data_IF_165004997115
#
_entry.id   IF_165004997115
#
_cell.length_a   1.000
_cell.length_b   1.000
_cell.length_c   1.000
_cell.angle_alpha   90.00
_cell.angle_beta   90.00
_cell.angle_gamma   90.00
#
_symmetry.space_group_name_H-M   'P 1'
#
loop_
_entity.id
_entity.type
_entity.pdbx_description
1 polymer ?
#
# COMPACT_ATOMS: atom_id res chain seq x y z
N UNK A 1 23.56 -12.27 -7.67
CA UNK A 1 24.51 -11.21 -6.63
C UNK A 1 25.35 -12.91 -5.87
N UNK A 2 24.31 -13.69 -5.03
CA UNK A 2 24.89 -14.44 -3.99
C UNK A 2 26.17 -15.30 -5.01
N UNK A 3 26.16 -15.62 -6.10
CA UNK A 3 27.29 -16.24 -6.33
C UNK A 3 28.57 -15.34 -6.71
N UNK A 4 28.13 -14.59 -6.95
CA UNK A 4 29.39 -13.43 -7.03
C UNK A 4 30.13 -12.92 -5.41
N UNK A 5 29.19 -12.69 -4.62
CA UNK A 5 29.24 -12.92 -3.32
C UNK A 5 30.12 -13.72 -2.91
N UNK A 6 29.69 -14.88 -3.03
CA UNK A 6 30.47 -15.99 -2.61
C UNK A 6 32.34 -16.38 -3.46
N UNK A 7 31.97 -16.04 -5.06
CA UNK A 7 33.33 -15.76 -5.42
C UNK A 7 34.16 -14.92 -4.92
N UNK A 8 33.67 -13.57 -4.35
CA UNK A 8 34.85 -12.52 -3.94
C UNK A 8 35.04 -12.81 -2.37
N UNK A 9 34.27 -13.72 -1.66
CA UNK A 9 34.88 -14.25 -0.44
C UNK A 9 35.81 -15.13 -0.18
N UNK A 10 35.87 -15.52 -1.25
CA UNK A 10 37.27 -17.14 -1.77
C UNK A 10 37.99 -16.03 -1.75
N UNK A 11 37.92 -15.16 -3.08
CA UNK A 11 39.32 -14.46 -2.54
C UNK A 11 39.87 -13.67 -1.81
N UNK A 12 39.05 -13.32 -1.08
CA UNK A 12 39.18 -12.35 0.43
C UNK A 12 39.86 -13.37 1.20
N UNK A 13 39.13 -14.57 1.11
CA UNK A 13 39.73 -15.82 2.21
C UNK A 13 41.33 -16.20 2.27
N UNK A 14 41.93 -16.01 0.61
CA UNK A 14 43.05 -16.04 0.24
C UNK A 14 44.18 -14.84 1.31
N UNK A 15 43.89 -13.64 1.43
CA UNK A 15 44.51 -12.37 1.92
C UNK A 15 44.13 -13.13 3.48
N UNK A 16 43.28 -12.87 4.00
CA UNK A 16 43.50 -13.13 5.45
C UNK A 16 42.85 -14.39 5.77
N UNK A 17 43.63 -15.37 6.42
CA UNK A 17 43.46 -16.82 7.15
C UNK A 17 42.62 -16.91 8.10
N UNK A 18 41.85 -15.73 8.66
CA UNK A 18 40.84 -16.07 9.85
C UNK A 18 39.85 -15.28 9.39
N UNK A 19 39.72 -15.00 7.89
CA UNK A 19 38.47 -14.51 6.62
C UNK A 19 36.79 -15.08 7.08
N UNK A 20 36.00 -14.67 7.68
CA UNK A 20 34.37 -15.19 7.29
C UNK A 20 33.71 -13.95 6.65
N UNK A 21 32.59 -14.58 5.74
CA UNK A 21 31.63 -13.86 4.98
C UNK A 21 30.40 -14.26 5.78
N UNK A 22 29.99 -12.82 6.36
CA UNK A 22 28.49 -13.42 7.00
C UNK A 22 27.41 -12.92 6.12
N UNK A 23 26.69 -14.33 5.51
CA UNK A 23 25.39 -14.32 4.56
C UNK A 23 24.23 -13.33 5.08
N UNK A 24 24.34 -13.65 6.22
CA UNK A 24 22.92 -12.67 6.63
C UNK A 24 22.23 -13.41 7.85
N UNK A 25 21.43 -13.27 8.30
CA UNK A 25 20.61 -14.37 9.65
C UNK A 25 19.42 -14.66 8.84
N UNK A 26 19.09 -15.51 9.20
CA UNK A 26 17.77 -16.89 9.60
C UNK A 26 17.28 -16.61 10.90
N UNK A 27 15.92 -16.36 10.62
CA UNK A 27 14.97 -16.11 12.07
C UNK A 27 14.09 -17.69 12.09
N UNK A 28 14.40 -18.57 12.90
CA UNK A 28 13.89 -19.12 13.29
C UNK A 28 12.31 -18.90 14.58
N UNK A 29 11.29 -19.93 14.07
CA UNK A 29 10.04 -19.77 14.94
C UNK A 29 10.22 -21.45 15.82
N UNK A 30 10.24 -21.81 16.83
CA UNK A 30 9.94 -22.90 17.42
C UNK A 30 8.38 -23.33 17.73
N UNK A 31 7.90 -23.97 16.77
CA UNK A 31 6.68 -23.95 17.33
C UNK A 31 6.29 -25.05 18.40
N UNK A 32 4.86 -24.81 18.69
CA UNK A 32 4.23 -25.88 19.92
C UNK A 32 4.87 -27.84 20.12
N UNK A 33 4.98 -28.19 18.73
CA UNK A 33 5.85 -29.24 18.58
C UNK A 33 6.97 -29.70 17.86
N UNK A 34 7.24 -28.51 18.66
CA UNK A 34 9.15 -28.59 18.42
C UNK A 34 9.71 -28.41 17.08
N UNK A 35 8.94 -27.76 16.31
CA UNK A 35 9.41 -27.82 14.99
C UNK A 35 9.99 -26.50 14.62
N UNK A 36 10.84 -26.04 13.67
CA UNK A 36 11.43 -24.85 13.85
C UNK A 36 11.10 -24.79 12.10
N UNK A 37 10.37 -23.73 12.41
CA UNK A 37 9.75 -22.75 10.76
C UNK A 37 10.47 -21.54 10.74
N UNK A 38 10.60 -21.47 9.18
CA UNK A 38 11.19 -20.35 8.90
C UNK A 38 10.82 -18.95 8.93
N UNK A 39 10.95 -17.83 9.60
CA UNK A 39 10.07 -16.59 9.60
C UNK A 39 10.75 -15.72 8.68
N UNK A 40 12.08 -15.45 8.96
CA UNK A 40 12.86 -15.24 7.63
C UNK A 40 13.74 -15.99 7.08
N UNK A 41 14.82 -15.30 5.50
CA UNK A 41 15.86 -15.99 5.60
C UNK A 41 15.53 -17.73 4.49
N UNK A 42 14.19 -17.20 4.10
CA UNK A 42 13.66 -18.30 3.23
C UNK A 42 14.39 -18.42 1.77
N UNK A 43 14.48 -17.23 1.32
CA UNK A 43 15.72 -17.34 -0.08
C UNK A 43 16.96 -17.41 -0.20
N UNK A 44 17.55 -17.03 1.43
CA UNK A 44 18.87 -17.61 1.47
C UNK A 44 19.10 -19.14 1.64
N UNK A 45 18.03 -20.04 2.25
CA UNK A 45 18.43 -21.50 3.08
C UNK A 45 17.94 -21.76 1.37
N UNK A 46 16.88 -21.29 0.58
CA UNK A 46 16.56 -21.95 -0.82
C UNK A 46 18.00 -21.88 -1.78
N UNK A 47 18.60 -21.01 -1.97
CA UNK A 47 19.53 -20.78 -2.53
C UNK A 47 20.63 -21.41 -2.18
N UNK A 48 20.95 -21.54 -0.91
CA UNK A 48 22.18 -22.36 -0.63
C UNK A 48 21.67 -23.76 -0.71
N UNK A 49 20.70 -24.43 -0.49
CA UNK A 49 20.29 -25.23 -0.91
C UNK A 49 20.49 -26.17 -2.52
N UNK A 50 19.57 -24.78 -3.27
CA UNK A 50 20.39 -25.40 -4.66
C UNK A 50 21.45 -25.54 -4.83
N UNK A 51 22.55 -24.48 -4.41
CA UNK A 51 23.99 -25.04 -4.57
C UNK A 51 24.45 -25.88 -4.20
N UNK A 52 24.22 -26.42 -2.95
CA UNK A 52 24.49 -27.17 -2.50
C UNK A 52 24.13 -28.76 -3.03
N UNK A 53 22.59 -28.40 -3.55
CA UNK A 53 22.47 -29.60 -4.40
C UNK A 53 23.21 -30.02 -6.01
N UNK A 54 23.42 -28.63 -6.00
CA UNK A 54 24.31 -28.84 -7.87
C UNK A 54 25.92 -29.43 -7.42
N UNK A 55 26.73 -28.64 -6.41
CA UNK A 55 27.75 -29.10 -5.94
C UNK A 55 28.26 -30.57 -5.48
N UNK A 56 27.23 -30.80 -4.57
CA UNK A 56 27.10 -32.45 -3.98
C UNK A 56 25.42 -33.10 -4.48
N UNK A 57 25.17 -33.79 -5.75
CA UNK A 57 24.27 -34.78 -6.15
C UNK A 57 23.59 -35.64 -5.13
N UNK A 58 24.35 -36.07 -4.49
CA UNK A 58 24.52 -37.16 -3.16
C UNK A 58 23.84 -36.66 -1.91
N UNK A 59 23.43 -35.11 -2.11
CA UNK A 59 23.79 -34.54 -0.74
C UNK A 59 21.31 -34.77 -0.35
N UNK A 60 21.56 -35.15 0.71
CA UNK A 60 20.06 -35.66 1.30
C UNK A 60 19.70 -34.66 2.65
N UNK A 61 18.51 -33.92 2.50
CA UNK A 61 18.14 -33.00 3.64
C UNK A 61 16.32 -33.40 4.02
N UNK A 62 15.75 -33.02 4.56
CA UNK A 62 14.71 -33.20 5.01
C UNK A 62 13.34 -32.00 3.99
N UNK A 63 14.49 -30.71 3.60
CA UNK A 63 13.74 -29.18 3.17
C UNK A 63 13.53 -29.78 1.18
N UNK A 64 14.44 -31.48 0.87
CA UNK A 64 14.37 -31.73 -0.31
C UNK A 64 12.63 -32.12 -0.86
N UNK A 65 12.21 -32.49 0.69
CA UNK A 65 11.18 -33.36 0.57
C UNK A 65 10.10 -32.51 0.58
N UNK A 66 9.78 -30.97 0.21
CA UNK A 66 8.78 -29.57 0.63
C UNK A 66 8.05 -29.89 -0.44
N UNK A 67 7.27 -29.64 -0.83
CA UNK A 67 6.61 -29.50 -1.77
C UNK A 67 5.66 -28.31 -1.99
N UNK A 68 6.25 -27.38 -2.75
CA UNK A 68 5.68 -25.97 -3.22
C UNK A 68 3.99 -26.03 -4.08
N UNK A 69 3.56 -25.53 -3.68
CA UNK A 69 2.06 -25.66 -4.11
C UNK A 69 2.04 -24.28 -5.02
N UNK A 70 3.15 -23.34 -5.01
CA UNK A 70 2.46 -21.77 -6.02
C UNK A 70 3.61 -22.12 -7.17
N UNK A 71 3.24 -21.98 -8.17
CA UNK A 71 2.99 -22.18 -9.14
C UNK A 71 5.23 -21.28 -9.44
N UNK A 72 4.84 -19.69 -9.12
CA UNK A 72 5.45 -19.04 -9.35
C UNK A 72 6.49 -19.50 -8.60
N UNK A 73 6.51 -19.96 -7.26
CA UNK A 73 8.13 -20.07 -6.14
C UNK A 73 8.55 -21.59 -7.30
N UNK A 74 7.77 -22.80 -7.80
CA UNK A 74 8.45 -23.76 -8.71
C UNK A 74 9.31 -23.15 -9.54
N UNK A 75 8.44 -22.02 -10.55
CA UNK A 75 9.43 -21.81 -11.72
C UNK A 75 10.57 -20.64 -11.23
N UNK A 76 10.54 -20.17 -10.16
CA UNK A 76 11.48 -19.20 -9.57
C UNK A 76 12.90 -20.50 -8.97
N UNK A 77 12.48 -20.97 -7.92
CA UNK A 77 13.38 -22.43 -7.86
C UNK A 77 14.15 -23.00 -9.22
N UNK A 78 13.47 -23.57 -10.19
CA UNK A 78 13.69 -23.88 -11.65
C UNK A 78 14.55 -22.59 -12.11
N UNK A 79 14.55 -21.22 -12.48
CA UNK A 79 15.31 -20.40 -13.08
C UNK A 79 16.43 -20.02 -12.07
N UNK A 80 16.41 -20.44 -10.83
CA UNK A 80 17.89 -20.00 -9.99
C UNK A 80 18.79 -21.14 -10.12
N UNK A 81 17.78 -22.67 -10.00
CA UNK A 81 18.55 -23.57 -10.66
C UNK A 81 19.22 -23.71 -11.85
N UNK A 82 18.80 -23.16 -12.56
CA UNK A 82 19.43 -23.02 -14.29
C UNK A 82 20.57 -21.96 -14.36
N UNK A 83 20.73 -21.08 -13.54
CA UNK A 83 21.13 -19.86 -13.04
C UNK A 83 22.41 -20.54 -12.74
N UNK A 84 22.26 -21.30 -11.76
CA UNK A 84 23.44 -21.86 -10.79
C UNK A 84 24.29 -23.21 -11.87
N UNK A 85 23.41 -23.78 -12.62
CA UNK A 85 24.17 -24.72 -13.75
C UNK A 85 24.82 -24.07 -14.72
N UNK A 86 24.42 -22.37 -15.44
CA UNK A 86 24.91 -21.71 -16.60
C UNK A 86 26.15 -20.86 -15.56
N UNK A 87 26.15 -20.69 -14.67
CA UNK A 87 27.46 -20.33 -13.69
C UNK A 87 28.74 -21.03 -14.15
N UNK A 88 28.25 -22.19 -13.44
CA UNK A 88 29.59 -23.38 -13.66
C UNK A 88 29.57 -24.22 -15.17
N UNK A 89 28.79 -23.93 -15.89
CA UNK A 89 29.56 -24.28 -17.15
C UNK A 89 30.36 -23.45 -17.69
N UNK A 90 30.57 -22.26 -17.85
CA UNK A 90 31.50 -21.34 -18.10
C UNK A 90 32.56 -21.32 -17.16
N UNK A 91 32.56 -21.89 -15.83
CA UNK A 91 34.02 -21.71 -14.56
C UNK A 91 34.95 -22.61 -14.83
N UNK A 92 36.29 -22.58 -14.11
CA UNK A 92 36.82 -23.88 -14.25
C UNK A 92 36.67 -24.60 -13.38
N UNK A 93 37.70 -25.96 -13.63
CA UNK A 93 37.19 -26.96 -12.45
C UNK A 93 37.66 -27.34 -11.33
N UNK A 94 37.86 -25.97 -10.85
CA UNK A 94 38.39 -25.79 -9.54
C UNK A 94 37.74 -24.87 -8.91
N UNK A 95 36.58 -24.38 -9.58
CA UNK A 95 35.93 -23.60 -8.98
C UNK A 95 34.92 -24.09 -7.87
N UNK A 96 34.32 -25.51 -8.36
CA UNK A 96 33.54 -26.27 -8.04
C UNK A 96 34.00 -26.85 -6.11
N UNK A 97 35.29 -26.99 -6.39
CA UNK A 97 35.82 -27.27 -5.18
C UNK A 97 35.91 -26.25 -4.36
N UNK A 98 36.08 -24.73 -4.86
CA UNK A 98 36.65 -23.67 -4.20
C UNK A 98 34.97 -23.40 -3.35
N UNK A 99 33.51 -23.30 -4.17
CA UNK A 99 32.74 -23.42 -3.40
C UNK A 99 31.83 -23.80 -2.23
N UNK A 100 32.71 -25.29 -2.85
CA UNK A 100 32.28 -26.39 -1.51
C UNK A 100 33.21 -25.92 -0.24
N UNK A 101 33.95 -25.66 -0.52
CA UNK A 101 35.00 -25.14 0.26
C UNK A 101 34.62 -23.98 1.37
N UNK A 102 34.04 -23.36 0.66
CA UNK A 102 33.36 -21.44 1.05
C UNK A 102 31.96 -21.94 1.86
N UNK A 103 31.07 -22.78 1.25
CA UNK A 103 30.19 -23.02 1.81
C UNK A 103 30.47 -23.91 3.22
N UNK A 104 31.16 -24.42 3.24
CA UNK A 104 32.30 -25.32 4.78
C UNK A 104 32.75 -24.24 5.59
N UNK A 105 33.42 -23.62 5.13
CA UNK A 105 34.92 -22.90 5.61
C UNK A 105 34.83 -21.43 6.08
N UNK A 106 34.22 -20.70 4.57
CA UNK A 106 34.30 -19.48 4.63
C UNK A 106 32.62 -18.70 5.10
N UNK A 107 31.98 -19.08 4.76
CA UNK A 107 30.57 -18.52 4.83
C UNK A 107 29.79 -18.78 6.32
N UNK A 108 29.67 -17.99 6.86
CA UNK A 108 28.38 -18.19 8.03
C UNK A 108 27.00 -17.14 8.12
N UNK A 109 26.44 -17.92 8.67
CA UNK A 109 24.70 -17.51 9.15
C UNK A 109 24.96 -17.20 10.47
N UNK A 110 23.79 -15.96 10.86
CA UNK A 110 22.98 -15.95 12.12
C UNK A 110 22.49 -16.40 12.17
N UNK A 111 22.07 -17.84 12.81
CA UNK A 111 20.45 -18.03 13.13
C UNK A 111 19.80 -18.13 14.91
N UNK A 112 19.14 -16.69 14.25
CA UNK A 112 18.44 -16.61 15.50
C UNK A 112 16.76 -17.73 15.88
N UNK A 113 16.72 -18.04 16.73
CA UNK A 113 15.79 -19.33 17.28
C UNK A 113 14.95 -18.61 18.54
N UNK A 114 13.46 -18.41 18.20
CA UNK A 114 12.55 -17.52 19.34
C UNK A 114 11.40 -18.98 19.62
N UNK A 115 11.44 -18.75 20.55
CA UNK A 115 9.87 -19.59 20.90
C UNK A 115 8.30 -18.97 20.78
N UNK A 116 8.58 -17.84 20.85
CA UNK A 116 6.81 -16.79 20.77
C UNK A 116 7.19 -16.11 18.92
N UNK A 117 6.51 -16.73 18.43
CA UNK A 117 6.15 -16.21 16.85
C UNK A 117 6.25 -14.50 17.06
N UNK A 118 5.72 -13.49 18.07
CA UNK A 118 5.84 -12.19 18.43
C UNK A 118 7.45 -11.49 18.34
N UNK A 119 8.39 -12.86 18.55
CA UNK A 119 9.71 -12.19 19.26
C UNK A 119 10.21 -12.21 17.34
N UNK A 120 9.81 -13.34 17.10
CA UNK A 120 10.87 -13.57 15.30
C UNK A 120 9.98 -12.63 14.69
N UNK A 121 8.75 -11.77 14.50
CA UNK A 121 8.23 -10.71 13.39
C UNK A 121 8.84 -9.81 13.96
N UNK A 122 9.62 -9.45 15.37
CA UNK A 122 10.08 -7.96 15.94
C UNK A 122 11.81 -8.16 15.46
N UNK A 123 12.49 -8.84 15.80
CA UNK A 123 13.77 -9.29 14.98
C UNK A 123 13.67 -9.17 13.44
N UNK A 124 12.80 -9.58 12.81
CA UNK A 124 12.45 -9.35 11.23
C UNK A 124 12.67 -7.83 11.18
N UNK A 125 11.18 -7.17 11.53
CA UNK A 125 10.97 -5.89 11.80
C UNK A 125 12.34 -5.14 11.59
N UNK A 126 13.67 -5.58 12.82
CA UNK A 126 14.22 -4.46 12.97
C UNK A 126 15.71 -4.80 12.29
N UNK A 127 15.83 -6.00 11.66
CA UNK A 127 16.86 -6.68 10.41
C UNK A 127 16.69 -5.35 9.39
N UNK A 128 14.97 -5.34 9.07
CA UNK A 128 14.75 -4.93 7.75
C UNK A 128 15.24 -3.38 8.09
N UNK A 129 15.23 -3.02 9.27
CA UNK A 129 15.35 -1.23 8.70
C UNK A 129 16.62 -0.52 8.42
N UNK A 130 17.55 -2.10 9.19
CA UNK A 130 19.31 -1.82 8.14
C UNK A 130 19.45 -2.22 6.88
N UNK A 131 18.42 -2.39 5.81
CA UNK A 131 18.36 -2.61 4.66
C UNK A 131 17.44 -1.55 3.87
N UNK A 132 16.10 -2.34 2.77
CA UNK A 132 15.33 -1.56 2.41
C UNK A 132 14.10 -0.91 3.00
N UNK A 133 14.37 -0.21 3.54
CA UNK A 133 12.92 0.17 4.42
C UNK A 133 11.70 -0.53 3.96
N UNK A 134 11.04 -1.57 4.80
CA UNK A 134 9.53 -1.93 4.68
C UNK A 134 8.61 -1.09 4.39
N UNK A 135 7.86 -1.01 3.30
CA UNK A 135 6.31 0.00 3.33
C UNK A 135 5.89 -0.17 4.33
N UNK A 136 4.79 0.88 5.47
CA UNK A 136 4.23 0.82 5.97
C UNK A 136 3.06 -0.56 6.15
N UNK A 137 2.45 -0.75 5.21
CA UNK A 137 1.48 -1.46 4.89
C UNK A 137 2.18 -3.14 4.54
N UNK A 138 3.46 -3.40 4.61
CA UNK A 138 4.14 -4.37 5.07
C UNK A 138 4.22 -4.80 6.53
N UNK A 139 4.19 -4.17 6.98
CA UNK A 139 4.71 -4.17 8.63
C UNK A 139 3.20 -4.32 9.06
N UNK A 140 1.96 -3.64 8.57
CA UNK A 140 0.31 -4.21 8.70
C UNK A 140 0.15 -5.01 8.39
N UNK A 141 0.62 -6.01 7.46
CA UNK A 141 0.37 -7.41 6.98
C UNK A 141 1.10 -8.35 7.76
N UNK A 142 1.99 -8.13 8.20
CA UNK A 142 3.01 -8.88 9.35
C UNK A 142 2.44 -8.62 10.07
N UNK A 143 1.60 -7.85 11.06
CA UNK A 143 0.91 -7.38 11.81
C UNK A 143 -0.33 -8.12 12.22
N UNK A 144 -1.04 -7.72 11.11
CA UNK A 144 -2.38 -8.23 11.34
C UNK A 144 -2.17 -10.27 10.96
N UNK A 145 -1.28 -10.88 10.01
CA UNK A 145 -1.08 -11.88 9.77
C UNK A 145 -0.83 -12.59 11.40
N UNK A 146 -0.03 -12.33 12.67
CA UNK A 146 0.03 -12.68 13.59
C UNK A 146 -1.07 -12.51 14.55
N UNK A 147 -2.40 -11.71 14.31
CA UNK A 147 -3.30 -11.80 14.90
C UNK A 147 -4.71 -12.48 14.77
N UNK A 148 -4.29 -13.37 13.48
CA UNK A 148 -5.22 -14.40 12.83
C UNK A 148 -4.96 -15.82 13.32
N UNK A 149 -5.69 -16.45 14.04
CA UNK A 149 -5.21 -17.54 14.62
C UNK A 149 -5.78 -18.98 14.14
N UNK A 150 -6.70 -18.58 12.76
CA UNK A 150 -6.76 -19.96 12.07
C UNK A 150 -6.46 -19.73 10.81
N UNK A 151 -5.68 -20.91 10.53
CA UNK A 151 -4.78 -21.57 9.73
C UNK A 151 -5.17 -21.10 8.37
N UNK A 152 -6.54 -21.72 7.63
CA UNK A 152 -7.22 -21.38 6.53
C UNK A 152 -7.59 -19.93 6.23
N UNK A 153 -8.00 -19.64 7.53
CA UNK A 153 -8.27 -18.13 6.81
C UNK A 153 -6.72 -17.04 6.76
N UNK A 154 -5.71 -17.56 7.71
CA UNK A 154 -4.07 -16.87 7.21
C UNK A 154 -4.47 -17.08 6.01
N UNK A 155 -4.12 -18.17 5.27
CA UNK A 155 -3.84 -18.78 3.81
C UNK A 155 -4.55 -17.67 3.14
N UNK A 156 -5.55 -17.25 3.27
CA UNK A 156 -6.88 -16.91 2.13
C UNK A 156 -6.30 -15.24 2.53
N UNK A 157 -6.07 -14.82 3.48
CA UNK A 157 -5.49 -13.61 3.54
C UNK A 157 -4.25 -13.09 2.87
N UNK A 158 -3.42 -14.37 3.27
CA UNK A 158 -2.01 -14.38 2.43
C UNK A 158 -2.10 -14.03 0.93
N UNK A 159 -2.68 -15.27 0.27
CA UNK A 159 -3.54 -14.82 -1.25
C UNK A 159 -4.03 -13.68 -1.78
N UNK A 160 -4.71 -13.21 -0.69
CA UNK A 160 -6.06 -12.58 -1.77
C UNK A 160 -4.53 -11.11 -1.50
N UNK A 161 -3.85 -11.12 -0.29
CA UNK A 161 -3.07 -9.60 -0.75
C UNK A 161 -2.02 -10.07 -1.41
N UNK A 162 -0.75 -10.88 -1.86
CA UNK A 162 -0.27 -11.14 -2.83
C UNK A 162 -1.05 -11.35 -4.12
N UNK A 163 -2.47 -11.11 -4.51
CA UNK A 163 -3.14 -10.68 -5.94
C UNK A 163 -2.62 -9.15 -6.07
N UNK A 164 -2.77 -8.70 -5.11
CA UNK A 164 -2.53 -7.26 -5.61
C UNK A 164 -1.45 -6.73 -5.84
N UNK A 165 -1.45 -5.66 -7.06
CA UNK A 165 -0.10 -4.85 -6.93
C UNK A 165 0.39 -3.75 -5.72
N UNK A 166 1.67 -4.10 -5.03
CA UNK A 166 2.00 -3.67 -4.26
C UNK A 166 1.54 -1.83 -4.15
N UNK A 167 2.40 -1.52 -5.49
CA UNK A 167 2.03 -0.36 -5.56
C UNK A 167 0.43 0.36 -5.60
N UNK A 168 -0.58 -0.24 -5.63
CA UNK A 168 -1.90 0.06 -5.61
C UNK A 168 -2.54 -0.24 -4.29
N UNK A 169 -1.45 -0.94 -3.03
CA UNK A 169 -2.01 -0.78 -2.13
C UNK A 169 -1.30 0.00 -1.60
N UNK A 170 -0.30 0.53 -1.57
CA UNK A 170 0.57 1.81 -1.05
C UNK A 170 -0.18 3.31 -1.08
N UNK A 171 -0.77 3.10 -2.61
CA UNK A 171 -1.47 4.41 -3.28
C UNK A 171 -2.89 4.69 -2.08
N UNK A 172 -3.41 3.31 -1.80
CA UNK A 172 -4.79 3.27 -1.35
C UNK A 172 -4.20 4.05 0.13
N UNK A 173 -3.51 3.45 0.74
CA UNK A 173 -2.60 4.22 2.01
C UNK A 173 -2.49 5.82 2.06
N UNK A 174 -1.57 6.31 1.17
CA UNK A 174 -0.75 7.60 0.91
C UNK A 174 -1.86 8.41 0.71
N UNK A 175 -2.57 7.87 -0.06
CA UNK A 175 -3.41 9.23 -1.35
C UNK A 175 -4.67 9.13 -0.52
N UNK A 176 -5.32 7.82 0.09
CA UNK A 176 -7.07 8.18 0.01
C UNK A 176 -7.07 7.53 1.89
N UNK A 177 -7.17 6.72 2.37
CA UNK A 177 -7.32 6.48 3.77
C UNK A 177 -6.44 7.36 4.94
N UNK A 178 -5.10 7.53 4.34
CA UNK A 178 -4.41 8.17 5.47
C UNK A 178 -4.75 9.71 5.57
N UNK A 179 -4.95 10.29 4.46
CA UNK A 179 -5.00 11.78 4.08
C UNK A 179 -6.93 11.70 4.95
N UNK A 180 -7.64 11.06 4.49
CA UNK A 180 -8.92 11.05 5.13
C UNK A 180 -9.33 10.97 6.47
N UNK A 181 -8.39 10.17 7.13
CA UNK A 181 -8.45 9.69 8.99
C UNK A 181 -8.24 10.94 8.89
N UNK A 182 -7.21 11.30 8.77
CA UNK A 182 -6.46 12.81 9.21
C UNK A 182 -7.77 14.15 9.32
N UNK A 183 -7.89 14.48 8.22
CA UNK A 183 -8.82 15.67 7.26
C UNK A 183 -9.89 15.50 8.33
N UNK A 184 -10.95 13.88 8.17
CA UNK A 184 -11.90 14.02 9.05
C UNK A 184 -11.83 14.45 10.81
N UNK A 185 -10.07 14.50 11.57
CA UNK A 185 -9.78 15.14 12.32
C UNK A 185 -9.81 16.29 12.35
N UNK A 186 -9.61 17.21 11.20
CA UNK A 186 -9.31 18.42 10.89
C UNK A 186 -7.66 18.34 11.10
N UNK A 187 -6.64 17.24 11.19
CA UNK A 187 -5.54 17.20 11.20
C UNK A 187 -4.57 17.56 10.02
N UNK A 188 -3.28 18.05 9.78
CA UNK A 188 -2.81 18.32 8.43
C UNK A 188 -2.20 16.47 8.64
N UNK A 189 -2.03 16.41 7.30
CA UNK A 189 -1.22 14.80 7.40
C UNK A 189 0.38 15.36 6.39
N UNK A 190 0.86 14.24 6.97
CA UNK A 190 2.46 13.89 5.62
C UNK A 190 2.10 12.84 4.61
N UNK A 191 2.91 12.06 4.17
CA UNK A 191 2.96 10.27 3.19
C UNK A 191 2.74 9.56 4.65
N UNK A 192 2.20 8.73 4.33
CA UNK A 192 1.77 7.46 5.30
C UNK A 192 3.43 6.83 5.64
N UNK A 193 3.70 6.76 6.92
CA UNK A 193 5.48 6.38 7.45
C UNK A 193 5.11 5.14 8.20
N UNK A 194 5.79 4.53 8.72
CA UNK A 194 5.94 3.47 10.22
C UNK A 194 5.61 3.75 10.88
N UNK A 195 5.97 5.71 11.72
CA UNK A 195 5.38 5.76 12.32
C UNK A 195 4.10 6.00 12.92
N UNK A 196 3.26 5.92 11.63
CA UNK A 196 1.65 6.03 11.52
C UNK A 196 0.71 4.98 11.20
N UNK A 197 1.17 3.68 11.87
CA UNK A 197 1.09 1.76 11.51
C UNK A 197 -0.61 1.62 12.54
N UNK A 198 0.13 2.57 13.30
CA UNK A 198 -0.91 2.10 14.88
C UNK A 198 -2.37 3.19 14.77
N UNK A 199 -2.43 3.49 13.42
CA UNK A 199 -4.02 4.01 13.13
C UNK A 199 -4.74 2.76 12.43
N UNK A 200 -3.68 1.79 12.26
CA UNK A 200 -4.50 1.16 11.24
C UNK A 200 -3.94 -0.39 11.76
N UNK A 201 -3.21 -0.55 13.00
CA UNK A 201 -3.53 -1.69 13.48
C UNK A 201 -4.77 -2.63 14.16
N UNK A 202 -5.88 -1.51 13.94
CA UNK A 202 -7.24 -2.37 14.39
C UNK A 202 -6.86 -2.54 16.23
N UNK A 203 -8.07 -3.22 16.60
CA UNK A 203 -8.50 -3.35 18.07
C UNK A 203 -8.38 -4.79 18.15
N UNK A 204 -7.77 -5.45 19.43
CA UNK A 204 -8.08 -6.53 19.65
C UNK A 204 -9.66 -7.22 19.79
N UNK A 205 -9.75 -8.69 19.71
CA UNK A 205 -11.23 -9.45 20.02
C UNK A 205 -12.13 -9.01 20.92
N UNK A 206 -10.66 -9.20 21.77
CA UNK A 206 -11.03 -9.11 23.73
C UNK A 206 -11.59 -7.33 24.04
N UNK A 207 -11.39 -6.24 23.17
CA UNK A 207 -11.70 -5.31 23.05
C UNK A 207 -12.83 -5.10 23.88
N UNK A 208 -12.83 -3.87 24.99
CA UNK A 208 -13.94 -3.71 25.39
C UNK A 208 -14.94 -2.39 25.08
N UNK A 209 -14.43 -2.02 23.56
CA UNK A 209 -14.94 -0.60 22.32
C UNK A 209 -16.05 -1.75 21.97
N UNK A 210 -17.46 -0.70 22.57
CA UNK A 210 -18.55 -1.65 22.34
C UNK A 210 -18.74 -1.82 20.17
N UNK A 211 -18.08 -0.74 19.63
CA UNK A 211 -18.64 -0.68 18.43
C UNK A 211 -17.82 -1.79 17.83
N UNK A 212 -16.61 -2.44 17.96
CA UNK A 212 -16.02 -3.85 17.70
C UNK A 212 -16.39 -4.92 17.83
N UNK A 213 -17.30 -4.96 19.03
CA UNK A 213 -17.87 -6.02 19.85
C UNK A 213 -19.18 -6.34 18.95
N UNK A 214 -20.04 -4.94 17.90
CA UNK A 214 -21.21 -4.59 17.18
C UNK A 214 -20.84 -5.50 15.61
N UNK A 215 -19.24 -5.34 15.25
CA UNK A 215 -19.37 -5.47 13.95
C UNK A 215 -18.72 -6.58 13.63
N UNK A 216 -18.23 -7.56 15.12
CA UNK A 216 -17.67 -8.83 14.35
C UNK A 216 -18.49 -9.82 14.44
N UNK A 217 -19.77 -9.73 13.91
CA UNK A 217 -21.21 -10.79 13.79
C UNK A 217 -22.19 -10.27 12.34
N UNK A 218 -22.66 -9.16 13.03
CA UNK A 218 -24.01 -8.18 12.20
C UNK A 218 -23.93 -7.28 11.37
N UNK A 219 -22.54 -6.71 11.02
CA UNK A 219 -22.41 -5.47 9.91
C UNK A 219 -20.87 -5.65 9.56
N UNK A 220 -20.61 -6.41 8.57
CA UNK A 220 -19.39 -6.61 7.52
C UNK A 220 -19.39 -5.16 6.65
N UNK A 221 -19.19 -4.08 7.58
CA UNK A 221 -18.86 -2.66 7.54
C UNK A 221 -17.77 -2.33 7.64
N UNK A 222 -17.42 -1.73 6.86
CA UNK A 222 -15.87 -0.89 7.12
C UNK A 222 -16.74 1.20 7.69
N UNK A 223 -16.06 1.61 8.03
CA UNK A 223 -16.36 3.17 8.22
C UNK A 223 -14.72 3.76 8.14
N UNK A 224 -13.40 4.65 7.32
CA UNK A 224 -12.33 4.86 7.19
C UNK A 224 -11.71 5.54 8.55
N UNK A 225 -12.95 6.66 9.28
CA UNK A 225 -12.99 6.72 10.77
C UNK A 225 -12.71 6.07 12.07
N UNK A 226 -13.31 4.63 11.61
CA UNK A 226 -13.84 4.34 12.82
C UNK A 226 -12.92 2.90 12.89
N UNK A 227 -12.41 2.31 14.25
CA UNK A 227 -11.53 1.20 14.04
C UNK A 227 -12.16 -0.04 13.48
N UNK A 228 -11.64 -1.09 12.93
CA UNK A 228 -12.21 -2.05 12.76
C UNK A 228 -11.08 -3.45 13.97
N UNK A 229 -11.09 -4.74 13.92
CA UNK A 229 -10.58 -5.55 14.20
C UNK A 229 -9.31 -6.36 13.87
N UNK A 230 -8.52 -6.07 14.91
CA UNK A 230 -6.89 -6.89 14.41
C UNK A 230 -7.10 -8.39 13.64
N UNK A 231 -6.50 -8.42 12.80
CA UNK A 231 -6.20 -9.88 11.71
C UNK A 231 -7.10 -9.87 10.63
N UNK A 232 -7.78 -10.69 10.51
CA UNK A 232 -8.61 -10.59 9.31
C UNK A 232 -8.85 -9.59 8.63
N UNK A 233 -10.16 -8.68 9.36
CA UNK A 233 -10.63 -7.60 9.30
C UNK A 233 -10.20 -6.73 8.10
N UNK A 234 -8.24 -6.22 8.88
CA UNK A 234 -7.65 -5.40 8.13
C UNK A 234 -7.36 -6.14 6.68
N UNK A 235 -7.25 -7.25 5.99
CA UNK A 235 -7.48 -7.67 4.87
C UNK A 235 -8.48 -7.62 3.93
N UNK A 236 -9.75 -7.53 4.71
CA UNK A 236 -11.19 -6.99 4.18
C UNK A 236 -11.23 -6.30 3.89
N UNK A 237 -10.84 -5.00 4.95
CA UNK A 237 -10.54 -3.72 4.96
C UNK A 237 -9.91 -3.07 3.50
N UNK A 238 -8.87 -3.73 3.37
CA UNK A 238 -7.92 -3.34 2.37
C UNK A 238 -8.82 -3.42 0.59
N UNK A 239 -9.01 -5.15 0.86
CA UNK A 239 -10.33 -5.16 -0.69
C UNK A 239 -11.64 -4.55 -0.65
N UNK A 240 -12.28 -3.89 0.46
CA UNK A 240 -13.36 -3.38 0.33
C UNK A 240 -13.28 -1.91 -0.23
N UNK A 241 -12.06 -1.32 0.85
CA UNK A 241 -11.92 -0.10 -0.25
C UNK A 241 -11.20 0.33 -1.27
N UNK A 242 -10.50 -1.01 -2.18
CA UNK A 242 -9.63 -0.81 -3.43
C UNK A 242 -11.31 -1.32 -4.29
N UNK A 243 -11.88 -1.92 -3.95
CA UNK A 243 -13.09 -1.92 -4.74
C UNK A 243 -13.93 -1.01 -4.68
N UNK A 244 -13.99 -0.10 -3.43
CA UNK A 244 -15.18 0.94 -3.39
C UNK A 244 -14.65 2.08 -4.27
N UNK A 245 -13.40 2.00 -4.20
CA UNK A 245 -12.33 3.32 -5.02
C UNK A 245 -12.78 2.96 -6.50
N UNK A 246 -13.08 1.39 -6.72
CA UNK A 246 -12.75 1.23 -8.51
C UNK A 246 -13.82 1.40 -8.79
N UNK A 247 -15.18 0.91 -7.54
CA UNK A 247 -16.55 0.94 -8.58
C UNK A 247 -17.34 3.09 -8.57
N UNK A 248 -16.87 3.73 -7.48
CA UNK A 248 -17.01 5.26 -7.58
C UNK A 248 -16.04 5.82 -8.92
N UNK A 249 -15.21 5.51 -9.44
CA UNK A 249 -14.75 5.73 -10.61
C UNK A 249 -15.38 5.23 -11.83
N UNK A 250 -15.64 3.92 -11.70
CA UNK A 250 -16.47 3.28 -12.66
C UNK A 250 -17.68 4.10 -12.91
N UNK A 251 -18.26 4.35 -11.75
CA UNK A 251 -19.35 5.39 -11.47
C UNK A 251 -19.29 7.03 -12.48
N UNK A 252 -18.24 7.44 -12.21
CA UNK A 252 -18.04 8.62 -13.17
C UNK A 252 -17.93 8.58 -14.52
N UNK A 253 -17.46 7.47 -14.58
CA UNK A 253 -17.44 7.29 -16.34
C UNK A 253 -18.00 6.65 -16.73
N UNK A 254 -19.11 5.74 -16.00
CA UNK A 254 -20.45 5.23 -16.53
C UNK A 254 -21.53 6.37 -16.60
N UNK A 255 -21.47 7.15 -16.04
CA UNK A 255 -23.00 8.35 -15.78
C UNK A 255 -22.42 9.70 -16.82
N UNK A 256 -23.73 9.59 -17.65
CA UNK A 256 -23.86 10.53 -19.05
C UNK A 256 -23.94 12.16 -18.24
N UNK A 257 -24.79 12.14 -16.54
CA UNK A 257 -24.91 13.58 -15.70
C UNK A 257 -23.52 13.40 -15.00
N UNK A 258 -22.16 13.09 -15.62
CA UNK A 258 -20.65 13.50 -15.32
C UNK A 258 -20.18 13.76 -16.21
N UNK A 259 -20.48 13.34 -17.25
CA UNK A 259 -19.44 13.14 -18.33
C UNK A 259 -18.79 14.67 -18.43
N UNK A 260 -19.23 15.59 -17.95
CA UNK A 260 -18.44 17.03 -18.10
C UNK A 260 -17.27 17.25 -16.96
N UNK A 261 -17.60 16.43 -16.18
CA UNK A 261 -16.71 16.30 -14.56
C UNK A 261 -15.93 15.30 -15.57
N UNK A 262 -15.85 14.10 -16.20
CA UNK A 262 -15.02 13.52 -16.38
C UNK A 262 -14.21 13.88 -17.64
N UNK A 263 -14.66 14.77 -18.65
CA UNK A 263 -13.93 14.94 -19.47
C UNK A 263 -12.67 16.71 -18.57
N UNK A 264 -13.05 17.12 -17.22
CA UNK A 264 -12.77 17.77 -16.68
C UNK A 264 -10.93 17.05 -16.28
N UNK A 265 -11.44 15.82 -15.55
CA UNK A 265 -10.19 15.34 -14.98
C UNK A 265 -9.47 14.23 -16.36
N UNK A 266 -10.15 14.15 -17.35
CA UNK A 266 -8.94 13.23 -18.44
C UNK A 266 -8.75 14.27 -18.99
N UNK A 267 -8.41 15.89 -19.27
CA UNK A 267 -8.33 16.91 -19.81
C UNK A 267 -8.48 16.58 -21.03
N UNK A 268 -10.16 16.65 -21.29
CA UNK A 268 -10.87 16.74 -22.68
C UNK A 268 -10.83 15.09 -23.56
N UNK A 269 -10.36 13.89 -23.11
CA UNK A 269 -10.44 12.75 -23.50
C UNK A 269 -11.22 12.37 -23.02
N UNK A 270 -11.93 11.17 -23.75
CA UNK A 270 -12.99 9.99 -23.30
C UNK A 270 -12.50 8.94 -22.89
N UNK A 271 -12.71 8.84 -22.09
CA UNK A 271 -12.40 7.29 -21.37
C UNK A 271 -13.77 6.11 -20.95
N UNK A 272 -13.27 4.90 -20.88
CA UNK A 272 -14.14 3.97 -20.97
C UNK A 272 -13.79 2.53 -19.68
N UNK A 273 -12.96 3.35 -19.09
CA UNK A 273 -12.88 2.75 -17.92
C UNK A 273 -11.91 3.19 -16.41
N UNK A 274 -12.39 2.86 -15.49
CA UNK A 274 -11.48 3.57 -14.21
C UNK A 274 -10.18 3.64 -14.34
N UNK A 275 -9.82 2.65 -15.10
CA UNK A 275 -8.15 2.56 -15.66
C UNK A 275 -7.57 3.38 -16.22
N UNK A 276 -8.80 3.91 -17.31
CA UNK A 276 -8.21 5.03 -17.91
C UNK A 276 -8.36 5.86 -17.23
N UNK A 277 -9.24 6.43 -16.92
CA UNK A 277 -9.73 7.59 -16.17
C UNK A 277 -7.90 8.03 -15.33
N UNK A 278 -7.19 7.14 -14.80
CA UNK A 278 -6.17 7.64 -13.86
C UNK A 278 -4.83 7.31 -14.53
N UNK A 279 -5.24 6.98 -16.15
CA UNK A 279 -3.85 7.19 -17.33
C UNK A 279 -4.12 8.48 -18.19
N UNK A 280 -5.29 8.98 -18.60
CA UNK A 280 -5.33 9.63 -19.41
C UNK A 280 -4.77 10.91 -18.57
N UNK A 281 -4.21 11.52 -17.71
CA UNK A 281 -4.10 12.95 -17.01
C UNK A 281 -2.51 13.16 -17.15
N UNK A 282 -2.74 14.28 -17.79
CA UNK A 282 -1.32 15.04 -18.38
C UNK A 282 -0.44 15.37 -16.62
N UNK A 283 0.38 14.63 -17.34
CA UNK A 283 1.38 14.88 -15.87
C UNK A 283 2.42 16.20 -16.13
N UNK A 284 2.43 17.02 -16.83
CA UNK A 284 2.78 18.39 -16.95
C UNK A 284 1.82 19.59 -15.89
N UNK A 285 0.44 19.03 -15.28
CA UNK A 285 -0.34 19.53 -14.81
C UNK A 285 0.00 19.07 -13.29
N UNK A 286 1.04 19.30 -12.70
CA UNK A 286 1.34 18.64 -10.94
C UNK A 286 -0.07 19.04 -10.11
N UNK A 287 -0.58 20.74 -10.21
CA UNK A 287 -1.65 20.90 -9.22
C UNK A 287 -2.69 19.94 -9.00
N UNK A 288 -3.13 19.58 -10.55
CA UNK A 288 -4.70 19.41 -10.90
C UNK A 288 -4.41 17.75 -9.62
N UNK A 289 -3.09 17.29 -10.18
CA UNK A 289 -3.24 15.69 -9.71
C UNK A 289 -3.17 16.05 -8.08
N UNK A 290 -3.09 16.89 -7.20
CA UNK A 290 -3.72 16.90 -5.90
C UNK A 290 -5.36 17.47 -6.00
N UNK A 291 -5.89 17.81 -6.55
CA UNK A 291 -6.98 18.60 -6.66
C UNK A 291 -7.64 17.04 -7.27
N UNK A 292 -7.60 16.18 -8.00
CA UNK A 292 -8.44 15.65 -8.39
C UNK A 292 -8.06 14.09 -6.99
N UNK A 293 -6.99 14.18 -6.59
CA UNK A 293 -6.54 13.30 -5.22
C UNK A 293 -7.50 13.42 -4.32
N UNK A 294 -7.62 15.28 -3.70
CA UNK A 294 -8.66 15.78 -2.69
C UNK A 294 -10.31 15.46 -3.12
N UNK A 295 -10.54 15.22 -4.63
CA UNK A 295 -11.44 15.08 -4.78
C UNK A 295 -12.27 13.51 -4.97
N UNK A 296 -10.97 12.95 -5.08
CA UNK A 296 -11.43 11.15 -4.85
C UNK A 296 -11.42 10.37 -3.48
N UNK A 297 -10.23 11.21 -2.28
CA UNK A 297 -11.03 11.46 -1.20
C UNK A 297 -12.40 11.99 -0.16
N UNK A 298 -12.69 12.80 -0.98
CA UNK A 298 -13.92 13.36 -0.55
C UNK A 298 -15.19 12.41 -0.81
N UNK A 299 -14.66 12.20 -2.12
CA UNK A 299 -16.58 11.68 -2.64
C UNK A 299 -15.84 9.35 -1.86
N UNK A 300 -14.68 9.32 -1.95
CA UNK A 300 -14.49 8.01 -1.33
C UNK A 300 -15.12 7.68 0.48
N UNK A 301 -14.99 8.74 1.28
CA UNK A 301 -15.51 9.36 2.16
C UNK A 301 -16.65 9.40 2.18
N UNK A 302 -17.34 10.05 0.97
CA UNK A 302 -19.00 10.20 1.31
C UNK A 302 -19.76 9.15 0.81
N UNK A 303 -19.45 8.51 0.17
CA UNK A 303 -19.82 6.99 -0.28
C UNK A 303 -19.60 6.08 0.73
N UNK A 304 -18.63 5.57 1.08
CA UNK A 304 -17.85 5.10 2.75
C UNK A 304 -18.88 5.26 3.89
N UNK A 305 -19.62 6.72 3.47
CA UNK A 305 -20.36 7.05 5.14
C UNK A 305 -22.11 6.78 4.48
N UNK A 306 -22.25 7.14 3.21
CA UNK A 306 -23.91 7.37 2.83
C UNK A 306 -24.22 5.71 1.48
N UNK A 307 -23.38 4.97 1.43
CA UNK A 307 -23.44 3.94 0.16
C UNK A 307 -24.24 4.59 -0.70
N UNK A 308 -24.41 6.05 -0.76
CA UNK A 308 -25.48 6.52 -1.67
C UNK A 308 -24.38 7.56 -2.83
N UNK A 309 -24.98 7.41 -3.77
CA UNK A 309 -24.06 8.43 -5.06
C UNK A 309 -25.00 9.45 -5.80
N UNK A 310 -25.23 10.38 -5.11
CA UNK A 310 -25.99 11.69 -5.20
C UNK A 310 -24.92 12.30 -6.39
N UNK A 311 -25.65 12.52 -7.48
CA UNK A 311 -25.09 13.31 -8.29
C UNK A 311 -24.92 14.67 -8.41
N UNK A 312 -25.66 15.71 -7.47
CA UNK A 312 -25.28 16.71 -7.01
C UNK A 312 -24.33 16.85 -6.21
N UNK A 313 -24.18 16.06 -5.14
CA UNK A 313 -23.10 15.81 -4.36
C UNK A 313 -21.78 15.62 -4.84
N UNK A 314 -21.66 14.76 -5.94
CA UNK A 314 -20.19 14.59 -6.38
C UNK A 314 -20.19 16.00 -7.46
N UNK A 315 -20.94 15.88 -7.70
CA UNK A 315 -20.80 17.57 -8.71
C UNK A 315 -20.17 18.84 -7.73
N UNK A 316 -20.76 18.48 -6.26
CA UNK A 316 -20.28 19.55 -5.58
C UNK A 316 -18.78 19.52 -4.58
N UNK A 317 -18.71 17.99 -4.43
CA UNK A 317 -17.32 17.57 -3.92
C UNK A 317 -16.36 18.02 -4.85
N UNK A 318 -16.39 17.85 -6.43
CA UNK A 318 -15.56 17.86 -7.44
C UNK A 318 -15.00 19.36 -7.48
N UNK A 319 -16.28 20.40 -7.61
CA UNK A 319 -15.93 21.53 -7.35
C UNK A 319 -15.37 22.24 -6.32
N UNK A 320 -15.86 21.79 -5.27
CA UNK A 320 -15.21 22.12 -4.01
C UNK A 320 -13.35 21.91 -4.36
N UNK A 321 -13.37 20.50 -4.57
CA UNK A 321 -12.02 19.71 -4.90
C UNK A 321 -10.81 20.37 -5.63
N UNK A 322 -11.77 20.87 -7.04
CA UNK A 322 -10.89 21.37 -8.00
C UNK A 322 -10.47 23.16 -7.43
N UNK A 323 -11.68 23.66 -6.77
CA UNK A 323 -11.27 25.36 -6.85
C UNK A 323 -10.33 25.44 -6.00
N UNK A 324 -9.73 24.53 -5.61
CA UNK A 324 -8.35 24.61 -5.08
C UNK A 324 -7.42 25.04 -5.93
N UNK A 325 -7.47 24.61 -7.28
CA UNK A 325 -6.68 24.72 -8.32
C UNK A 325 -6.57 26.37 -8.66
N UNK A 326 -8.11 26.55 -8.94
CA UNK A 326 -8.38 28.07 -9.54
C UNK A 326 -7.45 28.90 -8.52
N UNK A 327 -8.22 28.87 -7.06
CA UNK A 327 -7.37 29.64 -6.15
C UNK A 327 -5.91 30.09 -5.81
N UNK A 328 -5.17 28.96 -6.59
CA UNK A 328 -3.53 29.29 -5.70
C UNK A 328 -3.27 28.86 -7.46
N UNK A 329 -1.76 30.16 -7.10
CA UNK A 329 -0.39 29.86 -8.70
C UNK A 329 -0.23 29.05 -8.34
N UNK A 330 0.79 28.34 -7.02
CA UNK A 330 1.31 27.24 -6.79
C UNK A 330 0.40 26.39 -5.93
N UNK A 331 0.14 25.25 -6.62
CA UNK A 331 -0.21 23.62 -5.43
C UNK A 331 0.53 22.75 -4.82
N UNK A 332 0.60 22.32 -3.61
CA UNK A 332 1.71 21.52 -3.60
C UNK A 332 0.45 20.97 -2.02
N UNK A 333 1.05 19.86 -1.43
CA UNK A 333 0.54 18.95 -0.42
C UNK A 333 0.57 19.86 0.82
N UNK A 334 1.14 20.76 1.05
CA UNK A 334 0.42 21.63 2.28
C UNK A 334 -0.73 22.51 2.01
N UNK A 335 -0.90 23.13 0.89
CA UNK A 335 -1.95 23.48 0.70
C UNK A 335 -2.85 23.32 0.93
N UNK A 336 -3.16 21.43 0.41
CA UNK A 336 -3.99 20.95 0.35
C UNK A 336 -4.83 20.46 1.10
N UNK A 337 -3.93 20.32 1.93
CA UNK A 337 -4.32 20.30 3.90
C UNK A 337 -4.72 21.27 4.42
N UNK A 338 -4.11 21.93 4.22
CA UNK A 338 -4.75 23.94 4.99
C UNK A 338 -6.38 23.30 4.39
N UNK A 339 -5.93 23.54 2.85
CA UNK A 339 -7.50 23.46 2.46
C UNK A 339 -8.78 23.01 2.80
N UNK A 340 -8.42 21.15 2.65
CA UNK A 340 -8.94 20.29 3.33
C UNK A 340 -9.30 20.05 4.59
N UNK A 341 -8.75 21.03 6.18
CA UNK A 341 -9.16 21.34 7.22
C UNK A 341 -9.93 22.42 7.42
N UNK A 342 -10.24 22.97 6.85
CA UNK A 342 -10.43 24.72 6.60
C UNK A 342 -10.13 25.62 6.93
N UNK A 343 -8.70 25.70 7.37
CA UNK A 343 -7.97 26.32 7.75
C UNK A 343 -7.35 27.01 6.23
N UNK A 344 -7.69 28.31 5.67
CA UNK A 344 -7.79 29.08 4.69
C UNK A 344 -7.55 30.58 5.72
N UNK A 345 -6.30 31.71 4.89
CA UNK A 345 -6.67 33.10 5.48
C UNK A 345 -7.62 33.48 4.42
N UNK A 346 -8.57 33.56 4.78
CA UNK A 346 -10.04 34.63 3.75
C UNK A 346 -9.76 34.84 2.67
N UNK A 347 -8.97 35.08 2.33
CA UNK A 347 -8.14 36.06 1.14
C UNK A 347 -7.07 35.17 -0.02
N UNK A 348 -7.11 34.62 0.14
CA UNK A 348 -6.41 32.99 -0.62
C UNK A 348 -7.29 32.06 -0.98
N UNK A 349 -8.42 31.56 -0.14
CA UNK A 349 -9.06 30.41 -0.33
C UNK A 349 -10.28 31.12 -1.00
N UNK A 350 -11.32 31.00 -1.85
CA UNK A 350 -12.75 31.30 -2.02
C UNK A 350 -13.33 30.13 -1.45
N UNK A 351 -12.89 28.81 -1.16
CA UNK A 351 -13.94 27.63 -0.40
C UNK A 351 -13.30 26.57 0.43
N UNK A 352 -12.19 26.96 1.20
CA UNK A 352 -11.63 26.03 2.35
C UNK A 352 -12.50 26.04 3.10
N UNK A 353 -13.15 24.75 3.14
CA UNK A 353 -14.22 24.17 4.17
C UNK A 353 -13.51 22.70 4.50
N UNK A 354 -13.99 22.25 5.22
CA UNK A 354 -13.51 20.71 6.34
C UNK A 354 -14.52 20.05 5.39
N UNK A 355 -14.35 19.75 4.28
CA UNK A 355 -15.65 18.94 3.77
C UNK A 355 -15.40 17.96 3.88
N UNK A 356 -14.66 17.29 4.48
CA UNK A 356 -14.30 15.79 4.77
C UNK A 356 -15.09 15.38 6.31
N UNK A 357 -14.84 16.29 7.17
CA UNK A 357 -15.20 16.42 8.56
C UNK A 357 -16.16 16.66 8.81
N UNK A 358 -16.88 17.83 7.35
CA UNK A 358 -18.52 17.57 7.13
C UNK A 358 -19.36 16.57 7.10
N UNK A 359 -18.77 15.61 6.00
CA UNK A 359 -19.22 14.45 5.29
C UNK A 359 -19.64 13.20 6.68
N UNK A 360 -18.35 13.23 7.62
CA UNK A 360 -18.06 12.49 8.74
C UNK A 360 -19.15 12.81 9.98
N UNK A 361 -19.33 13.84 10.14
CA UNK A 361 -20.96 14.29 10.98
C UNK A 361 -22.22 14.51 10.10
N UNK A 362 -22.43 14.22 9.00
CA UNK A 362 -23.60 14.59 8.43
C UNK A 362 -24.49 13.51 8.81
N UNK A 363 -25.80 13.19 9.26
CA UNK A 363 -26.45 12.61 9.11
C UNK A 363 -27.30 11.74 7.50
N UNK A 364 -27.17 12.88 7.07
CA UNK A 364 -28.14 12.34 5.74
C UNK A 364 -27.13 12.73 4.65
N UNK A 365 -27.61 12.58 3.41
CA UNK A 365 -26.34 12.29 1.58
C UNK A 365 -27.12 13.60 1.78
N UNK A 366 -28.33 14.15 1.88
CA UNK A 366 -28.83 16.20 1.00
C UNK A 366 -28.08 16.41 1.82
N UNK A 367 -27.04 16.50 2.93
CA UNK A 367 -26.45 17.74 3.35
C UNK A 367 -25.42 18.62 2.73
N UNK A 368 -24.50 17.26 2.14
CA UNK A 368 -23.41 17.51 1.13
C UNK A 368 -24.38 17.96 -0.07
N UNK A 369 -25.25 17.66 -0.67
CA UNK A 369 -25.72 17.94 -2.07
C UNK A 369 -26.56 19.34 -1.69
N UNK A 370 -26.66 19.71 -0.83
CA UNK A 370 -27.47 20.73 -0.17
C UNK A 370 -26.18 22.39 0.33
N UNK A 371 -24.87 21.53 0.24
CA UNK A 371 -24.09 22.29 0.71
C UNK A 371 -23.73 23.85 -0.07
N UNK A 372 -23.39 24.74 0.85
CA UNK A 372 -23.48 26.02 -0.39
C UNK A 372 -21.89 26.37 -0.91
N UNK A 373 -21.23 26.27 -1.43
CA UNK A 373 -19.99 26.68 -2.27
C UNK A 373 -19.96 28.03 -2.63
N UNK A 374 -18.60 28.42 -1.84
CA UNK A 374 -18.38 29.91 -2.30
C UNK A 374 -17.29 29.96 -3.15
N UNK A 375 -18.11 30.01 -4.73
CA UNK A 375 -17.35 29.96 -6.01
C UNK A 375 -16.32 31.37 -5.85
N UNK A 376 -14.94 31.67 -6.28
CA UNK A 376 -14.42 32.64 -6.57
C UNK A 376 -14.70 33.59 -7.41
N UNK A 377 -15.00 34.90 -7.09
CA UNK A 377 -14.94 35.91 -7.74
C UNK A 377 -14.47 36.88 -8.36
N UNK A 378 -14.36 36.94 -9.88
CA UNK A 378 -13.32 37.27 -10.69
C UNK A 378 -12.34 36.59 -11.12
N UNK A 379 -11.05 36.57 -11.89
CA UNK A 379 -10.37 35.88 -12.62
C UNK A 379 -9.71 34.71 -11.46
N UNK A 380 -9.22 33.39 -12.43
CA UNK A 380 -8.52 32.61 -11.51
C UNK A 380 -6.92 33.25 -10.89
N UNK A 381 -6.47 32.52 -10.55
CA UNK A 381 -4.72 32.98 -9.59
C UNK A 381 -4.19 32.98 -10.54
N UNK A 382 -4.30 31.82 -11.52
CA UNK A 382 -3.38 32.20 -12.91
C UNK A 382 -3.91 32.07 -14.30
N UNK A 383 -3.93 32.51 -15.36
CA UNK A 383 -4.66 32.46 -16.28
C UNK A 383 -5.22 31.53 -16.79
N UNK A 384 -3.80 30.67 -17.01
CA UNK A 384 -4.39 28.94 -17.59
C UNK A 384 -5.26 28.29 -16.28
N UNK A 385 -6.13 28.94 -15.73
CA UNK A 385 -7.15 27.81 -15.26
C UNK A 385 -7.90 28.87 -15.25
N UNK A 386 -7.96 29.38 -15.75
CA UNK A 386 -9.70 30.55 -16.35
C UNK A 386 -10.55 29.38 -17.00
N UNK A 387 -10.18 28.95 -17.71
CA UNK A 387 -11.48 27.70 -18.79
C UNK A 387 -11.64 26.65 -17.60
N UNK A 388 -11.24 26.38 -17.21
CA UNK A 388 -11.30 25.56 -15.62
C UNK A 388 -12.16 26.41 -14.55
N UNK A 389 -12.13 27.16 -14.45
CA UNK A 389 -13.07 28.31 -13.82
C UNK A 389 -14.45 28.56 -13.78
N UNK A 390 -14.77 28.61 -14.98
CA UNK A 390 -15.48 28.60 -16.03
C UNK A 390 -16.22 27.20 -16.32
N UNK A 391 -15.85 26.12 -16.33
CA UNK A 391 -16.11 25.22 -16.31
C UNK A 391 -16.81 24.21 -15.25
N UNK A 392 -16.38 24.37 -13.53
CA UNK A 392 -16.60 24.68 -12.85
C UNK A 392 -17.51 25.41 -12.45
N UNK A 393 -17.89 26.69 -12.68
CA UNK A 393 -19.28 27.40 -12.01
C UNK A 393 -20.41 26.65 -13.36
N UNK A 394 -20.15 26.23 -14.51
CA UNK A 394 -21.32 25.64 -14.86
C UNK A 394 -21.45 24.38 -14.68
N UNK A 395 -21.15 23.60 -13.94
CA UNK A 395 -21.03 22.40 -13.07
C UNK A 395 -22.25 22.11 -12.10
N UNK A 396 -22.10 23.65 -11.82
CA UNK A 396 -23.16 24.54 -10.29
C UNK A 396 -23.80 24.86 -10.90
N UNK A 397 -23.93 25.91 -11.38
CA UNK A 397 -25.40 26.66 -11.86
C UNK A 397 -26.06 26.06 -12.97
N UNK A 398 -25.79 25.33 -13.79
CA UNK A 398 -26.55 24.77 -15.02
C UNK A 398 -25.91 25.87 -16.18
N UNK A 399 -26.22 25.18 -17.29
CA UNK A 399 -25.89 26.05 -18.85
C UNK A 399 -26.83 27.40 -18.99
N UNK A 400 -26.56 28.56 -18.61
CA UNK A 400 -27.52 29.14 -18.66
C UNK A 400 -27.90 29.26 -20.42
#
# INVERSE_FOLDING_TARGET
>A
DLLLDIQKSIEDSRKYSTFKYRVGTIILHKNDKNELEIVDGQQRVLSFLLLKLYLDPSFVCSLLNIEFANKVTQRNLHENFKTICEWFSSAAKDDKSNFNNALKNILEVVVVTVDKISEAFQLFDSQNSRGKALYPHDLLKAYHLREIHDKYEMQNAVVKWESKQPKAIRELFDLYLFPIWNWAKRRKCGNFRTADIDIYKGIGEDSLYTYARRANKAMPYFLITEPFIAGADFFAMVDHYMQMLHNIKNEIVTSPALHELELILTGGKDVNSAEELDKTYDKSAIGITHARNLFYCALLCYYDRFHNFDIMAVKKLFVWAMMVRVDMQHLGFDTINRYAIGLGDNDKYSNAMPVISMITYARKHTEISSMRLNLRNGKAADNKWEELHDKLKELINGKN
#
